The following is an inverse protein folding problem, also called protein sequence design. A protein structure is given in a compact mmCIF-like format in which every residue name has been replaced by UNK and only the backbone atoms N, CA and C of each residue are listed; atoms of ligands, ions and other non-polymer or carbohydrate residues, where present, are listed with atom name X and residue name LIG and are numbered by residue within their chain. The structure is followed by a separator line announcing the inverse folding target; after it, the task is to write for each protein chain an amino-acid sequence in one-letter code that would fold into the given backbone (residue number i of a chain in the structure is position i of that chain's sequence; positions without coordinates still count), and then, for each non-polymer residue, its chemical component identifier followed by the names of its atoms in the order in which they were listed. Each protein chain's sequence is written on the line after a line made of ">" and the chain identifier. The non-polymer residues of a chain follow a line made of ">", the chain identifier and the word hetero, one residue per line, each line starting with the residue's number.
data_IF_422268506747
#
_entry.id   IF_422268506747
#
_cell.length_a   1.000
_cell.length_b   1.000
_cell.length_c   1.000
_cell.angle_alpha   90.00
_cell.angle_beta   90.00
_cell.angle_gamma   90.00
#
_symmetry.space_group_name_H-M   'P 1'
#
loop_
_entity.id
_entity.type
_entity.pdbx_description
1 polymer ?
#
# COMPACT_ATOMS: atom_id res chain seq x y z
N UNK A 1 -19.13 -3.25 -7.67
CA UNK A 1 -18.09 -2.11 -7.18
C UNK A 1 -17.85 -2.43 -5.65
N UNK A 2 -16.59 -2.96 -5.79
CA UNK A 2 -15.99 -2.76 -3.99
C UNK A 2 -15.83 -1.18 -3.55
N UNK A 3 -16.09 -0.61 -2.50
CA UNK A 3 -16.08 0.75 -1.70
C UNK A 3 -14.52 0.17 -1.39
N UNK A 4 -13.20 0.39 -2.21
CA UNK A 4 -12.08 0.87 -1.75
C UNK A 4 -12.16 2.02 -0.37
N UNK A 5 -11.67 1.62 0.75
CA UNK A 5 -11.22 2.15 1.46
C UNK A 5 -9.30 2.74 1.80
N UNK A 6 -9.30 4.24 1.65
CA UNK A 6 -7.99 4.21 1.62
C UNK A 6 -6.99 4.85 2.83
N UNK A 7 -6.43 4.32 3.02
CA UNK A 7 -5.53 4.40 4.48
C UNK A 7 -4.13 5.52 4.47
N UNK A 8 -3.75 5.62 5.54
CA UNK A 8 -2.38 6.33 5.39
C UNK A 8 -1.47 5.21 6.12
N UNK A 9 -0.79 4.76 5.66
CA UNK A 9 0.29 3.44 6.50
C UNK A 9 0.48 4.22 7.41
N UNK A 10 1.40 3.56 8.83
CA UNK A 10 2.49 3.64 9.59
C UNK A 10 3.45 2.89 9.17
N UNK A 11 4.87 3.65 9.37
CA UNK A 11 6.34 3.19 8.79
C UNK A 11 6.99 3.88 10.03
N UNK A 12 8.03 3.18 10.37
CA UNK A 12 9.24 3.75 11.48
C UNK A 12 10.72 4.09 10.55
N UNK A 13 10.42 3.56 9.58
CA UNK A 13 12.06 4.03 8.48
C UNK A 13 11.39 3.55 6.95
N UNK A 14 12.57 4.33 6.62
CA UNK A 14 12.78 3.97 4.66
C UNK A 14 13.66 2.45 4.25
N UNK A 15 13.47 1.99 2.84
CA UNK A 15 14.13 0.83 2.50
C UNK A 15 14.25 0.99 1.13
N UNK A 16 14.98 0.73 0.20
CA UNK A 16 15.58 0.30 -1.01
C UNK A 16 15.52 -0.83 -1.53
N UNK A 17 15.66 -1.78 -0.72
CA UNK A 17 15.72 -3.51 -0.90
C UNK A 17 14.63 -3.40 -2.28
N UNK A 18 14.62 -4.95 -2.79
CA UNK A 18 14.08 -5.63 -3.50
C UNK A 18 12.91 -5.83 -2.50
N UNK A 19 11.41 -5.62 -3.70
CA UNK A 19 10.24 -5.76 -3.24
C UNK A 19 9.86 -6.81 -3.91
N UNK A 20 8.77 -7.61 -3.20
CA UNK A 20 7.80 -8.68 -3.16
C UNK A 20 7.04 -8.76 -2.10
N UNK A 21 5.98 -8.68 -2.59
CA UNK A 21 4.11 -8.44 -1.88
C UNK A 21 3.99 -9.51 -0.93
N UNK A 22 4.24 -9.04 0.12
CA UNK A 22 3.95 -9.87 1.31
C UNK A 22 2.81 -10.42 1.85
N UNK A 23 3.22 -11.57 2.28
CA UNK A 23 1.98 -12.77 2.54
C UNK A 23 1.82 -12.68 3.95
N UNK A 24 0.27 -12.73 4.34
CA UNK A 24 0.05 -12.88 5.74
C UNK A 24 1.18 -13.57 6.75
N UNK A 25 1.63 -14.69 6.45
CA UNK A 25 2.49 -15.40 6.66
C UNK A 25 3.89 -14.56 7.22
N UNK A 26 4.35 -14.06 6.50
CA UNK A 26 5.34 -12.60 6.34
C UNK A 26 5.36 -11.66 7.53
N UNK A 27 4.09 -11.72 8.60
CA UNK A 27 3.82 -10.83 9.62
C UNK A 27 4.08 -11.46 10.43
N UNK A 28 4.96 -11.10 12.00
CA UNK A 28 5.39 -11.33 13.32
C UNK A 28 3.94 -11.21 13.86
N UNK A 29 2.29 -11.06 13.71
CA UNK A 29 1.46 -10.90 14.14
C UNK A 29 0.41 -11.25 13.39
N UNK A 30 -0.71 -12.14 14.19
CA UNK A 30 -1.99 -12.15 13.60
C UNK A 30 -2.98 -10.90 13.73
N UNK A 31 -3.10 -10.14 14.03
CA UNK A 31 -3.85 -8.76 14.09
C UNK A 31 -4.15 -8.40 13.03
N UNK A 32 -5.00 -8.76 12.03
CA UNK A 32 -5.35 -7.52 10.96
C UNK A 32 -5.50 -6.17 11.10
N UNK A 33 -5.30 -5.93 12.08
CA UNK A 33 -5.62 -3.96 12.09
C UNK A 33 -4.12 -3.85 11.88
N UNK A 34 -3.16 -3.90 12.99
CA UNK A 34 -1.95 -4.42 12.82
C UNK A 34 -1.03 -4.33 11.45
N UNK A 35 -1.60 -5.31 10.69
CA UNK A 35 -0.78 -5.83 9.46
C UNK A 35 -1.49 -4.70 8.10
N UNK A 36 -2.40 -4.17 8.37
CA UNK A 36 -3.50 -2.91 7.83
C UNK A 36 -2.79 -2.02 7.62
N UNK A 37 -1.79 -1.59 8.56
CA UNK A 37 -0.92 -0.17 8.73
C UNK A 37 0.68 -0.27 7.54
N UNK A 38 0.31 -1.52 7.08
CA UNK A 38 1.30 -1.85 5.81
C UNK A 38 0.82 -1.20 4.60
N UNK A 39 -0.53 -1.27 4.36
CA UNK A 39 -1.11 -1.62 2.66
C UNK A 39 -2.16 -0.10 3.06
N UNK A 40 -1.83 0.57 1.91
CA UNK A 40 -2.80 1.62 1.89
C UNK A 40 -4.33 0.86 1.51
N UNK A 41 -4.88 0.54 1.00
CA UNK A 41 -5.98 0.05 0.59
C UNK A 41 -7.09 -1.09 1.05
N UNK A 42 -7.97 -1.28 1.42
CA UNK A 42 -8.50 -2.05 1.66
C UNK A 42 -10.08 -2.69 1.05
N UNK A 43 -10.97 -3.34 0.70
CA UNK A 43 -11.63 -3.99 -0.07
C UNK A 43 -12.82 -3.85 0.79
N UNK A 44 -12.59 -4.17 2.57
CA UNK A 44 -14.42 -4.77 2.90
C UNK A 44 -13.75 -2.86 4.52
N UNK A 45 -12.57 -2.23 4.30
CA UNK A 45 -12.48 -0.64 4.94
C UNK A 45 -11.12 -1.08 6.42
N UNK A 46 -10.79 -0.41 6.89
CA UNK A 46 -9.61 -0.46 8.23
C UNK A 46 -11.25 -0.33 9.72
N UNK A 47 -10.43 -1.54 10.39
CA UNK A 47 -9.88 -2.36 10.14
C UNK A 47 -10.58 -3.84 9.40
N UNK A 48 -10.03 -4.74 8.33
CA UNK A 48 -9.86 -5.09 7.18
C UNK A 48 -11.22 -6.68 7.77
N UNK A 49 -11.70 -7.07 7.08
CA UNK A 49 -12.40 -8.53 7.02
C UNK A 49 -11.39 -9.86 6.74
N UNK A 50 -10.43 -9.92 6.03
CA UNK A 50 -9.44 -10.87 5.53
C UNK A 50 -8.35 -10.06 4.95
N UNK A 51 -7.08 -10.69 5.31
CA UNK A 51 -5.79 -10.37 4.76
C UNK A 51 -5.91 -9.83 2.97
N UNK A 52 -7.02 -10.92 2.39
CA UNK A 52 -7.41 -10.88 0.78
C UNK A 52 -8.20 -9.43 0.36
N UNK A 53 -8.56 -8.62 1.44
CA UNK A 53 -9.16 -7.53 1.03
C UNK A 53 -8.06 -6.67 1.14
N UNK A 54 -6.71 -6.57 1.78
CA UNK A 54 -6.10 -5.48 1.42
C UNK A 54 -5.19 -5.67 0.22
N UNK A 55 -4.93 -4.21 -0.29
CA UNK A 55 -4.33 -4.11 -1.11
C UNK A 55 -3.19 -3.01 -1.43
N UNK A 56 -2.09 -2.89 -2.31
CA UNK A 56 -0.69 -2.08 -2.30
C UNK A 56 0.01 -2.19 -0.96
N UNK A 57 0.23 -2.94 -0.53
CA UNK A 57 1.08 -3.16 0.32
C UNK A 57 2.98 -2.15 0.24
N UNK A 58 2.81 -0.95 1.07
CA UNK A 58 3.67 -0.27 0.89
C UNK A 58 4.85 -0.30 1.75
N UNK A 59 5.10 -0.70 2.87
CA UNK A 59 5.20 -0.96 3.95
C UNK A 59 6.10 -2.34 4.31
N UNK A 60 7.21 -2.45 4.40
CA UNK A 60 7.36 -3.93 4.41
C UNK A 60 7.16 -4.20 5.63
N UNK A 61 7.04 -5.77 6.16
CA UNK A 61 6.74 -6.59 7.36
C UNK A 61 7.82 -5.93 8.72
N UNK A 62 8.95 -5.34 7.83
CA UNK A 62 9.95 -4.73 9.09
C UNK A 62 8.88 -3.33 9.58
N UNK A 63 8.13 -2.84 9.16
CA UNK A 63 7.66 -1.55 9.36
C UNK A 63 8.16 -0.44 8.79
N UNK A 64 9.20 -0.80 7.76
CA UNK A 64 9.82 0.54 6.69
C UNK A 64 9.06 0.46 4.92
N UNK A 65 8.75 2.07 4.98
CA UNK A 65 8.20 2.49 3.83
C UNK A 65 9.53 1.64 2.95
N UNK A 66 8.94 1.25 1.80
CA UNK A 66 9.93 0.23 0.58
C UNK A 66 9.75 1.20 -0.65
N UNK A 67 10.56 1.98 -1.68
CA UNK A 67 10.48 2.63 -2.45
C UNK A 67 10.59 1.37 -3.73
N UNK A 68 10.73 0.76 -3.72
CA UNK A 68 10.38 -0.28 -5.21
C UNK A 68 8.72 -0.73 -5.27
N UNK A 69 8.31 -0.81 -3.51
CA UNK A 69 6.96 -0.97 -3.57
C UNK A 69 5.81 0.16 -3.64
N UNK A 70 6.36 1.68 -3.23
CA UNK A 70 5.64 2.89 -4.12
C UNK A 70 5.46 3.03 -6.03
N UNK A 71 6.84 2.70 -6.30
CA UNK A 71 7.21 2.64 -8.09
C UNK A 71 6.09 1.73 -8.74
N UNK A 72 5.92 0.42 -7.79
CA UNK A 72 4.87 -1.02 -8.36
C UNK A 72 3.49 -0.20 -7.86
N UNK A 73 3.55 0.57 -7.01
CA UNK A 73 1.74 0.62 -6.95
C UNK A 73 1.84 1.90 -7.62
N UNK A 74 2.86 2.81 -8.07
CA UNK A 74 1.83 3.62 -9.21
C UNK A 74 1.65 3.43 -10.60
N UNK A 75 2.83 2.47 -11.01
CA UNK A 75 2.70 2.25 -12.46
C UNK A 75 3.63 1.21 -13.03
N UNK A 76 3.47 -0.10 -12.12
CA UNK A 76 4.14 -1.52 -12.26
C UNK A 76 2.90 -2.38 -12.06
N UNK A 77 3.48 -3.83 -12.13
CA UNK A 77 2.17 -4.74 -12.68
C UNK A 77 1.27 -5.09 -11.64
N UNK A 78 1.66 -4.03 -10.50
CA UNK A 78 0.36 -4.15 -9.09
C UNK A 78 0.38 -2.79 -9.10
N UNK A 79 -0.52 -1.95 -9.79
CA UNK A 79 -0.51 -0.85 -9.37
C UNK A 79 -1.70 -0.66 -8.93
N UNK A 80 -2.27 0.75 -8.93
CA UNK A 80 -3.57 1.18 -8.43
C UNK A 80 -4.54 0.78 -9.62
N UNK A 81 -4.32 1.12 -11.08
CA UNK A 81 -5.05 0.78 -11.87
C UNK A 81 -5.60 -0.37 -12.00
N UNK A 82 -4.63 -1.75 -11.63
CA UNK A 82 -4.95 -2.90 -12.08
C UNK A 82 -5.72 -2.89 -11.17
N UNK A 83 -6.18 -2.78 -10.14
CA UNK A 83 -7.08 -3.21 -8.80
C UNK A 83 -8.44 -3.17 -9.83
N UNK A 84 -9.29 -4.44 -9.38
CA UNK A 84 -10.14 -4.76 -10.44
C UNK A 84 -11.37 -4.29 -9.92
N UNK A 85 -12.29 -3.41 -9.90
CA UNK A 85 -13.72 -2.77 -9.64
C UNK A 85 -13.28 -1.85 -8.63
N UNK A 86 -12.41 -0.70 -8.59
CA UNK A 86 -11.85 0.59 -7.66
C UNK A 86 -12.65 1.94 -8.94
N UNK A 87 -12.73 2.71 -8.01
CA UNK A 87 -13.68 3.44 -8.76
C UNK A 87 -12.38 4.73 -9.22
N UNK A 88 -12.18 5.47 -9.86
CA UNK A 88 -11.41 6.79 -10.68
C UNK A 88 -11.32 7.96 -9.50
N UNK A 89 -11.81 7.79 -8.34
CA UNK A 89 -11.34 8.73 -7.53
C UNK A 89 -10.87 8.31 -6.35
N UNK A 90 -10.82 7.12 -5.95
CA UNK A 90 -10.30 6.06 -5.29
C UNK A 90 -8.92 5.88 -5.67
N UNK A 91 -9.29 5.84 -6.93
CA UNK A 91 -7.75 5.49 -7.63
C UNK A 91 -6.95 6.59 -7.85
N UNK A 92 -7.37 7.52 -7.98
CA UNK A 92 -6.44 9.13 -8.30
C UNK A 92 -5.61 9.43 -6.19
N UNK A 93 -6.89 9.58 -5.92
CA UNK A 93 -6.45 9.96 -4.55
C UNK A 93 -5.42 8.79 -3.79
N UNK A 94 -5.61 7.37 -3.91
CA UNK A 94 -4.49 6.66 -4.09
C UNK A 94 -2.95 7.10 -5.15
N UNK A 95 -3.10 7.07 -5.78
CA UNK A 95 -1.81 7.79 -6.54
C UNK A 95 -1.04 8.83 -5.87
N UNK A 96 -2.28 9.74 -5.20
CA UNK A 96 -1.80 11.37 -4.83
C UNK A 96 -1.04 10.90 -3.51
N UNK A 97 -1.43 9.57 -2.65
CA UNK A 97 -0.86 8.95 -1.55
C UNK A 97 0.70 8.03 -1.76
N UNK A 98 0.60 7.92 -2.56
CA UNK A 98 1.78 7.20 -3.20
C UNK A 98 2.68 8.29 -3.40
N UNK A 99 2.54 9.43 -3.98
CA UNK A 99 3.53 10.42 -4.26
C UNK A 99 3.55 11.05 -3.16
N UNK A 100 2.66 11.30 -2.46
CA UNK A 100 3.15 11.91 -1.01
C UNK A 100 4.08 11.10 -0.68
N UNK A 101 3.88 9.65 0.07
CA UNK A 101 5.00 9.30 0.80
C UNK A 101 6.34 8.75 -0.07
N UNK A 102 6.11 8.68 -1.49
CA UNK A 102 7.45 8.70 -1.58
C UNK A 102 8.61 10.22 -1.69
N UNK A 103 7.16 10.85 -1.76
CA UNK A 103 8.12 12.36 -1.66
C UNK A 103 8.57 12.86 -0.31
N UNK A 104 7.93 12.00 0.60
CA UNK A 104 8.10 12.27 2.36
C UNK A 104 8.98 11.32 2.43
N UNK A 105 9.19 10.71 1.96
CA UNK A 105 10.56 8.96 2.88
C UNK A 105 11.39 8.81 1.81
N UNK A 106 11.07 9.52 0.48
CA UNK A 106 12.81 9.50 -0.27
C UNK A 106 13.17 10.80 -1.04
N UNK A 107 12.30 11.71 -0.68
CA UNK A 107 12.50 13.38 -1.51
C UNK A 107 12.27 12.87 -3.04
N UNK A 108 11.75 11.64 -3.31
CA UNK A 108 11.57 11.53 -4.96
C UNK A 108 9.96 11.73 -5.41
N UNK A 109 9.74 12.08 -6.90
CA UNK A 109 8.41 12.11 -7.50
C UNK A 109 8.22 11.34 -8.51
N UNK A 110 7.47 10.21 -8.43
CA UNK A 110 6.79 9.15 -9.07
C UNK A 110 6.29 9.57 -10.47
N UNK A 111 5.73 10.74 -10.23
CA UNK A 111 5.06 11.21 -11.62
C UNK A 111 6.25 11.19 -12.91
N UNK A 112 5.25 10.79 -13.94
CA UNK A 112 5.88 9.96 -15.23
C UNK A 112 6.40 11.28 -16.19
#
# INVERSE_FOLDING_TARGET
>A
MADYALHEPDYSGTTTQDWDAPQESDFDTDDLGDIADHFLLSASGFPPENFTDLKLPVVDPDGKLNENALQSAHGGAHSVDEIDGIDDETAADTKDAIEDLARDGFHEDLGS
#
